data_IF_582843813858
#
_entry.id   IF_582843813858
#
_cell.length_a   1.000
_cell.length_b   1.000
_cell.length_c   1.000
_cell.angle_alpha   90.00
_cell.angle_beta   90.00
_cell.angle_gamma   90.00
#
_symmetry.space_group_name_H-M   'P 1'
#
loop_
_entity.id
_entity.type
_entity.pdbx_description
1 polymer ?
#
# COMPACT_ATOMS: atom_id res chain seq x y z
N UNK A 1 -17.97 -1.83 37.69
CA UNK A 1 -17.50 -2.29 36.74
C UNK A 1 -17.23 -2.92 36.16
N UNK A 2 -18.30 -2.34 34.91
CA UNK A 2 -19.22 -3.79 33.84
C UNK A 2 -17.86 -3.72 32.56
N UNK A 3 -17.30 -4.97 32.53
CA UNK A 3 -16.52 -5.23 32.13
C UNK A 3 -17.52 -5.99 30.08
N UNK A 4 -17.49 -5.39 29.32
CA UNK A 4 -17.87 -5.36 28.18
C UNK A 4 -17.49 -6.81 27.96
N UNK A 5 -17.73 -7.86 27.75
CA UNK A 5 -16.89 -9.33 27.10
C UNK A 5 -17.01 -9.40 25.15
N UNK A 6 -16.16 -8.71 24.49
CA UNK A 6 -16.79 -8.54 23.23
C UNK A 6 -16.33 -9.94 22.95
N UNK A 7 -16.86 -10.94 21.99
CA UNK A 7 -16.79 -11.90 21.19
C UNK A 7 -15.83 -11.48 20.06
N UNK A 8 -14.76 -12.28 19.77
CA UNK A 8 -14.52 -12.26 18.57
C UNK A 8 -15.49 -12.70 17.18
N UNK A 9 -15.15 -12.64 16.40
CA UNK A 9 -15.66 -12.83 14.69
C UNK A 9 -14.63 -13.80 14.52
N UNK A 10 -14.62 -14.96 15.11
CA UNK A 10 -14.00 -16.65 14.18
C UNK A 10 -13.72 -16.39 12.44
N UNK A 11 -14.77 -16.29 11.89
CA UNK A 11 -15.05 -16.10 10.36
C UNK A 11 -13.91 -14.78 9.70
N UNK A 12 -13.70 -13.77 10.77
CA UNK A 12 -13.37 -12.55 10.67
C UNK A 12 -11.86 -12.46 11.06
N UNK A 13 -11.36 -13.44 11.66
CA UNK A 13 -10.15 -13.16 12.21
C UNK A 13 -9.21 -14.17 11.73
N UNK A 14 -8.16 -13.44 11.13
CA UNK A 14 -6.71 -14.11 10.60
C UNK A 14 -5.44 -14.07 11.49
N UNK A 15 -5.21 -15.43 12.01
CA UNK A 15 -3.84 -15.04 12.77
C UNK A 15 -2.77 -15.17 11.67
N UNK A 16 -1.62 -14.02 12.27
CA UNK A 16 -0.47 -13.26 10.86
C UNK A 16 0.51 -14.23 12.02
N UNK A 17 1.22 -15.09 12.43
CA UNK A 17 2.70 -15.05 13.10
C UNK A 17 3.78 -14.21 12.10
N UNK A 18 4.57 -13.07 13.38
CA UNK A 18 5.47 -12.25 12.87
C UNK A 18 6.58 -12.99 13.34
N UNK A 19 7.59 -13.55 12.23
CA UNK A 19 9.09 -13.86 12.95
C UNK A 19 9.83 -13.24 11.45
N UNK A 20 11.02 -13.22 12.24
CA UNK A 20 12.22 -12.96 11.01
C UNK A 20 12.57 -13.97 10.51
N UNK A 21 12.72 -13.82 8.74
CA UNK A 21 13.03 -14.70 7.83
C UNK A 21 14.39 -15.60 8.13
N UNK A 22 14.91 -15.24 9.14
CA UNK A 22 16.37 -16.36 9.74
C UNK A 22 15.89 -16.90 11.12
N UNK A 23 14.15 -16.83 11.29
CA UNK A 23 14.01 -17.67 12.32
C UNK A 23 13.42 -19.40 11.80
N UNK A 24 13.63 -20.14 12.42
CA UNK A 24 13.59 -21.38 11.60
C UNK A 24 12.80 -22.12 12.18
N UNK A 25 11.94 -21.79 13.56
CA UNK A 25 10.98 -22.32 13.99
C UNK A 25 10.11 -22.35 13.04
N UNK A 26 9.23 -23.82 12.83
CA UNK A 26 7.73 -24.12 12.30
C UNK A 26 7.16 -23.99 13.80
N UNK A 27 6.43 -22.49 13.96
CA UNK A 27 5.52 -22.14 14.53
C UNK A 27 3.90 -22.91 14.50
N UNK A 28 4.14 -24.17 14.77
CA UNK A 28 2.42 -24.69 14.84
C UNK A 28 1.47 -24.20 15.73
N UNK A 29 1.47 -22.95 16.13
CA UNK A 29 0.66 -22.11 16.68
C UNK A 29 -0.41 -22.14 16.08
N UNK A 30 -1.74 -23.34 16.93
CA UNK A 30 -3.08 -22.63 16.13
C UNK A 30 -3.74 -22.09 17.30
N UNK A 31 -4.73 -21.20 16.79
CA UNK A 31 -5.81 -20.15 17.70
C UNK A 31 -6.91 -20.92 17.84
N UNK A 32 -7.63 -21.13 18.29
CA UNK A 32 -9.21 -21.78 19.03
C UNK A 32 -9.85 -20.43 19.38
N UNK A 33 -11.12 -20.29 18.35
CA UNK A 33 -12.15 -18.82 19.10
C UNK A 33 -12.99 -19.86 19.00
N UNK A 34 -14.35 -19.85 19.38
CA UNK A 34 -15.76 -20.32 19.14
C UNK A 34 -15.49 -21.49 18.26
N UNK A 35 -14.73 -22.51 19.08
CA UNK A 35 -14.64 -23.51 18.51
C UNK A 35 -14.11 -24.10 17.25
N UNK A 36 -13.69 -22.98 16.72
CA UNK A 36 -13.16 -23.05 15.62
C UNK A 36 -11.59 -23.18 14.81
N UNK A 37 -10.58 -23.53 15.01
CA UNK A 37 -9.24 -23.98 14.92
C UNK A 37 -8.64 -22.69 13.48
N UNK A 38 -7.86 -21.73 13.52
CA UNK A 38 -7.54 -20.75 13.25
C UNK A 38 -6.27 -21.11 12.85
N UNK A 39 -5.35 -21.64 12.12
CA UNK A 39 -4.25 -21.25 11.47
C UNK A 39 -3.37 -20.12 11.00
N UNK A 40 -2.08 -20.31 11.41
CA UNK A 40 -1.57 -19.07 10.74
C UNK A 40 -1.45 -18.68 9.43
N UNK A 41 -2.11 -17.59 8.84
CA UNK A 41 -1.61 -17.62 7.43
C UNK A 41 -0.30 -16.88 7.27
N UNK A 42 0.35 -16.83 6.16
CA UNK A 42 1.40 -16.55 5.49
C UNK A 42 1.36 -14.32 5.29
N UNK A 43 0.20 -14.03 5.26
CA UNK A 43 -0.11 -13.11 4.68
C UNK A 43 -1.48 -12.63 5.84
N UNK A 44 -1.49 -11.40 6.29
CA UNK A 44 -3.56 -10.90 6.84
C UNK A 44 -3.54 -9.48 6.14
N UNK A 45 -4.67 -8.96 5.77
CA UNK A 45 -5.05 -7.75 4.92
C UNK A 45 -5.65 -7.06 6.52
N UNK A 46 -4.81 -5.64 6.78
CA UNK A 46 -5.51 -5.02 8.05
C UNK A 46 -5.19 -3.70 7.05
N UNK A 47 -6.48 -2.98 7.29
CA UNK A 47 -6.71 -1.64 7.20
C UNK A 47 -6.39 -1.35 5.32
N UNK A 48 -6.49 -2.75 4.50
CA UNK A 48 -6.00 -2.32 2.99
C UNK A 48 -4.14 -2.44 3.41
N UNK A 49 -3.68 -2.71 4.22
CA UNK A 49 -2.18 -2.89 3.76
C UNK A 49 -1.90 -4.29 3.99
N UNK A 50 -1.66 -4.95 3.41
CA UNK A 50 -0.78 -6.54 3.16
C UNK A 50 0.14 -6.66 4.13
N UNK A 51 -0.06 -7.43 5.14
CA UNK A 51 1.40 -7.75 6.28
C UNK A 51 1.87 -8.72 5.63
N UNK A 52 2.83 -9.35 5.19
CA UNK A 52 3.65 -11.08 5.39
C UNK A 52 4.01 -10.93 6.46
N UNK A 53 3.80 -12.16 6.84
CA UNK A 53 4.67 -13.13 8.04
C UNK A 53 6.57 -12.41 8.04
N UNK A 54 6.65 -11.40 7.61
CA UNK A 54 8.29 -11.34 7.79
C UNK A 54 8.56 -9.89 7.76
N UNK A 55 6.88 -9.22 7.61
CA UNK A 55 6.89 -7.52 7.47
C UNK A 55 7.94 -7.30 6.54
N UNK A 56 8.06 -8.03 5.20
CA UNK A 56 8.98 -7.56 3.88
C UNK A 56 8.07 -6.72 2.79
N UNK A 57 6.67 -6.64 3.32
CA UNK A 57 5.55 -5.13 2.55
C UNK A 57 6.24 -5.72 0.92
N UNK A 58 6.82 -6.39 0.62
CA UNK A 58 7.12 -6.44 -0.80
C UNK A 58 5.88 -6.45 -1.79
N UNK A 59 4.98 -7.56 -1.56
CA UNK A 59 3.68 -7.41 -2.26
C UNK A 59 2.83 -6.61 -2.35
N UNK A 60 2.78 -5.76 -1.29
CA UNK A 60 2.09 -5.01 -0.52
C UNK A 60 2.45 -3.67 -2.00
N UNK A 61 3.34 -3.21 -1.36
CA UNK A 61 4.92 -2.35 -2.12
C UNK A 61 4.41 -2.45 -3.70
N UNK A 62 4.69 -3.55 -4.05
CA UNK A 62 4.15 -4.02 -5.69
C UNK A 62 3.22 -3.56 -6.15
N UNK A 63 2.06 -3.77 -5.10
CA UNK A 63 0.61 -3.34 -5.42
C UNK A 63 0.52 -2.13 -5.95
N UNK A 64 0.82 -1.27 -5.16
CA UNK A 64 0.76 0.24 -4.92
C UNK A 64 1.44 0.68 -6.16
N UNK A 65 2.69 0.23 -6.24
CA UNK A 65 3.32 0.86 -7.48
C UNK A 65 2.84 0.06 -8.87
N UNK A 66 2.11 -0.84 -8.99
CA UNK A 66 1.72 -1.14 -10.52
C UNK A 66 0.36 -0.40 -10.22
N UNK A 67 -0.47 -0.26 -9.22
CA UNK A 67 -1.39 0.84 -9.19
C UNK A 67 -1.20 2.65 -9.54
N UNK A 68 -0.17 2.78 -8.96
CA UNK A 68 0.27 3.90 -9.71
C UNK A 68 0.82 4.07 -10.97
N UNK A 69 1.56 3.24 -11.02
CA UNK A 69 1.83 3.16 -12.67
C UNK A 69 0.75 3.25 -13.52
N UNK A 70 -0.36 1.74 -13.21
CA UNK A 70 -1.77 2.18 -14.27
C UNK A 70 -2.58 3.45 -14.52
N UNK A 71 -2.74 3.99 -12.89
CA UNK A 71 -3.05 5.64 -12.92
C UNK A 71 -2.78 6.65 -13.85
N UNK A 72 -1.25 7.18 -13.82
CA UNK A 72 0.28 7.56 -14.30
C UNK A 72 -0.27 7.35 -15.82
N UNK A 73 -0.21 6.00 -16.66
CA UNK A 73 -0.23 6.27 -17.87
C UNK A 73 -1.98 6.23 -18.45
N UNK A 74 -3.28 6.11 -17.49
CA UNK A 74 -4.12 6.98 -17.81
C UNK A 74 -4.25 7.99 -18.05
N UNK A 75 -3.69 9.21 -16.86
CA UNK A 75 -3.44 10.42 -16.67
C UNK A 75 -2.24 10.86 -17.69
N UNK A 76 -1.87 10.04 -18.44
CA UNK A 76 -1.11 10.51 -19.73
C UNK A 76 -1.88 10.61 -20.84
N UNK A 77 -2.51 9.49 -20.91
CA UNK A 77 -3.71 9.62 -21.92
C UNK A 77 -4.22 10.98 -22.69
N UNK A 78 -5.29 11.00 -20.86
CA UNK A 78 -6.01 11.95 -20.69
C UNK A 78 -5.63 13.45 -20.50
N UNK A 79 -3.96 13.75 -20.31
CA UNK A 79 -3.14 14.86 -20.19
C UNK A 79 -3.64 16.14 -21.55
N UNK A 80 -3.63 15.44 -23.13
CA UNK A 80 -4.37 16.18 -24.34
C UNK A 80 -5.71 16.69 -24.38
N UNK A 81 -6.70 16.52 -23.28
CA UNK A 81 -7.59 16.64 -23.18
C UNK A 81 -8.04 17.53 -21.99
N UNK A 82 -6.93 17.56 -20.87
CA UNK A 82 -7.83 18.03 -19.55
C UNK A 82 -7.18 19.51 -19.70
N UNK A 83 -7.25 20.75 -18.66
CA UNK A 83 -6.97 21.74 -18.52
C UNK A 83 -5.68 21.76 -17.60
N UNK A 84 -4.80 22.51 -17.11
CA UNK A 84 -3.52 22.65 -16.33
C UNK A 84 -4.00 21.93 -15.17
N UNK A 85 -5.39 23.06 -14.13
CA UNK A 85 -5.82 22.66 -12.85
C UNK A 85 -6.05 20.91 -12.77
N UNK A 86 -6.97 20.79 -13.89
CA UNK A 86 -7.47 19.39 -14.06
C UNK A 86 -6.72 18.39 -13.61
N UNK A 87 -5.72 18.51 -14.50
CA UNK A 87 -4.51 17.78 -14.44
C UNK A 87 -3.73 17.16 -13.20
N UNK A 88 -3.46 18.63 -12.74
CA UNK A 88 -2.77 18.50 -11.21
C UNK A 88 -3.86 18.20 -10.54
N UNK A 89 -5.51 18.27 -10.74
CA UNK A 89 -6.30 17.64 -9.09
C UNK A 89 -6.27 15.96 -9.44
N UNK A 90 -6.63 15.53 -10.87
CA UNK A 90 -6.54 14.37 -10.99
C UNK A 90 -5.40 13.58 -10.73
N UNK A 91 -3.86 14.10 -10.78
CA UNK A 91 -2.87 13.60 -10.30
C UNK A 91 -2.67 13.99 -8.81
N UNK A 92 -3.16 14.71 -8.15
CA UNK A 92 -3.37 14.52 -6.45
C UNK A 92 -4.45 13.57 -6.31
N UNK A 93 -5.58 13.18 -6.87
CA UNK A 93 -6.48 12.11 -6.21
C UNK A 93 -6.18 10.92 -6.98
N UNK A 94 -5.10 10.58 -7.46
CA UNK A 94 -5.69 9.35 -8.06
C UNK A 94 -3.62 8.98 -7.70
N UNK A 95 -2.68 9.66 -7.44
CA UNK A 95 -1.25 9.43 -7.33
C UNK A 95 -1.33 9.85 -5.51
N UNK A 96 -1.07 11.41 -5.38
CA UNK A 96 -0.64 11.46 -4.08
C UNK A 96 -1.68 10.92 -3.10
N UNK A 97 -2.86 10.88 -3.40
CA UNK A 97 -3.76 10.43 -2.16
C UNK A 97 -3.18 9.00 -1.44
N UNK A 98 -3.12 8.50 -2.61
CA UNK A 98 -2.48 6.89 -1.96
C UNK A 98 -0.91 6.41 -1.85
N UNK A 99 -0.27 7.76 -1.74
CA UNK A 99 1.14 7.92 -2.03
C UNK A 99 1.03 8.27 -0.25
N UNK A 100 0.31 9.12 -0.04
CA UNK A 100 -0.18 9.57 1.81
C UNK A 100 -0.77 8.84 2.64
N UNK A 101 -1.57 7.89 1.91
CA UNK A 101 -2.00 6.68 3.19
C UNK A 101 -0.82 5.58 3.17
N UNK A 102 0.58 5.36 2.29
CA UNK A 102 1.85 4.44 2.92
C UNK A 102 2.36 5.08 2.78
N UNK A 103 2.81 6.77 3.33
CA UNK A 103 4.02 7.44 3.36
C UNK A 103 4.96 7.29 4.78
N UNK A 104 4.48 6.15 5.40
CA UNK A 104 5.62 5.44 6.44
C UNK A 104 6.62 4.14 6.08
N UNK A 105 5.76 3.82 5.11
CA UNK A 105 6.62 2.31 4.89
C UNK A 105 6.94 2.55 3.21
N UNK A 106 7.42 3.62 3.04
CA UNK A 106 7.73 3.58 0.87
C UNK A 106 8.63 4.42 0.76
N UNK A 107 9.46 4.98 1.56
CA UNK A 107 9.99 6.41 1.55
C UNK A 107 11.18 6.53 0.11
N UNK A 108 11.44 5.51 -0.24
CA UNK A 108 12.56 5.66 -1.20
C UNK A 108 11.80 5.44 -2.74
N UNK A 109 10.16 4.67 -3.31
CA UNK A 109 9.68 4.45 -4.21
C UNK A 109 8.99 5.45 -4.12
N UNK A 110 8.39 5.89 -3.50
CA UNK A 110 7.20 6.92 -3.46
C UNK A 110 7.93 8.39 -4.59
N UNK A 111 9.56 8.71 -4.00
CA UNK A 111 10.34 9.86 -4.62
C UNK A 111 9.78 9.40 -6.39
N UNK A 112 10.18 7.90 -6.65
CA UNK A 112 10.24 7.83 -8.35
C UNK A 112 8.99 7.89 -9.03
N UNK A 113 7.58 7.50 -8.29
CA UNK A 113 6.01 7.92 -9.02
C UNK A 113 5.57 9.49 -8.74
N UNK A 114 5.87 10.18 -7.29
CA UNK A 114 6.34 11.50 -7.73
C UNK A 114 6.71 12.49 -8.64
N UNK A 115 7.86 11.91 -8.61
CA UNK A 115 9.28 12.49 -9.83
C UNK A 115 8.26 12.34 -11.52
N UNK A 116 7.47 11.06 -11.35
CA UNK A 116 7.12 10.61 -12.94
C UNK A 116 5.67 11.15 -12.85
N UNK A 117 4.75 11.43 -11.51
CA UNK A 117 3.46 12.56 -11.54
C UNK A 117 3.94 14.09 -11.96
N UNK A 118 5.11 14.68 -10.57
CA UNK A 118 5.33 15.73 -11.20
C UNK A 118 5.74 16.31 -12.48
N UNK A 119 6.51 15.41 -13.23
CA UNK A 119 7.05 15.17 -15.14
C UNK A 119 5.68 15.51 -16.04
N UNK A 120 4.04 14.74 -15.36
CA UNK A 120 3.40 15.07 -16.06
C UNK A 120 2.97 16.11 -16.30
N UNK A 121 2.47 16.68 -15.35
CA UNK A 121 2.32 18.31 -14.64
C UNK A 121 2.99 18.57 -15.68
N UNK A 122 4.18 19.33 -15.26
CA UNK A 122 5.58 20.12 -15.81
C UNK A 122 5.96 19.89 -17.16
N UNK A 123 5.52 18.83 -17.99
CA UNK A 123 6.07 18.53 -19.37
C UNK A 123 7.04 18.14 -19.27
N UNK A 124 8.17 17.81 -18.29
CA UNK A 124 9.74 18.35 -18.39
C UNK A 124 10.19 16.81 -19.20
N UNK A 125 11.04 16.73 -19.76
CA UNK A 125 11.71 15.76 -20.24
C UNK A 125 12.65 14.75 -19.56
N UNK A 126 13.21 13.57 -19.60
CA UNK A 126 13.46 12.62 -19.38
C UNK A 126 15.08 12.78 -18.65
N UNK A 127 15.54 14.49 -18.55
CA UNK A 127 16.60 14.54 -18.03
C UNK A 127 16.47 16.04 -17.66
N UNK A 128 15.46 16.44 -17.47
CA UNK A 128 15.06 17.98 -16.18
C UNK A 128 15.15 17.93 -15.44
N UNK A 129 15.73 18.45 -14.47
CA UNK A 129 15.57 18.44 -12.94
C UNK A 129 14.09 18.64 -12.42
N UNK A 130 13.39 18.01 -12.20
CA UNK A 130 12.03 17.85 -11.84
C UNK A 130 12.87 18.22 -10.31
N UNK A 131 13.02 19.62 -9.97
CA UNK A 131 12.70 19.28 -8.25
C UNK A 131 11.64 18.93 -7.62
N UNK A 132 11.68 18.78 -6.11
CA UNK A 132 10.62 18.24 -5.30
C UNK A 132 9.73 18.78 -5.70
N UNK A 133 9.03 18.25 -6.66
CA UNK A 133 7.41 19.20 -6.39
C UNK A 133 6.58 18.03 -5.43
N UNK A 134 6.04 18.77 -4.49
CA UNK A 134 6.12 18.59 -2.98
C UNK A 134 7.09 18.60 -2.09
#
# INVERSE_FOLDING_TARGET
>A
VYTNKPQLNSKKTELLVLASSYFSESSDFQLQIDNNWISPSDSAKYLGILFDQHLNMETHVAGICKASYFHIRNIRSLKSILTHDALISVVHAFITSRLDYCNSLLLGLLQRIQNIAARIVTGCRKYDLAGPIL
#
